data_IF_921341175139
#
_entry.id   IF_921341175139
#
_cell.length_a   1.000
_cell.length_b   1.000
_cell.length_c   1.000
_cell.angle_alpha   90.00
_cell.angle_beta   90.00
_cell.angle_gamma   90.00
#
_symmetry.space_group_name_H-M   'P 1'
#
loop_
_entity.id
_entity.type
_entity.pdbx_description
1 polymer ?
#
# COMPACT_ATOMS: atom_id res chain seq x y z
N UNK A 1 2.42 -8.44 6.56
CA UNK A 1 1.76 -7.49 7.13
C UNK A 1 2.06 -7.59 8.21
N UNK A 2 1.94 -7.89 9.20
CA UNK A 2 2.57 -8.16 10.74
C UNK A 2 3.55 -7.23 10.68
N UNK A 3 5.20 -7.78 9.99
CA UNK A 3 6.72 -7.06 9.90
C UNK A 3 6.18 -5.81 9.37
N UNK A 4 5.11 -5.26 8.79
CA UNK A 4 5.17 -4.08 7.78
C UNK A 4 4.30 -3.31 8.95
N UNK A 5 3.83 -3.50 9.68
CA UNK A 5 3.23 -2.40 10.94
C UNK A 5 3.58 -2.46 12.10
N UNK A 6 4.93 -3.55 12.45
CA UNK A 6 5.71 -3.57 13.23
C UNK A 6 7.31 -2.53 12.47
N UNK A 7 7.08 -1.96 11.41
CA UNK A 7 8.32 -1.50 10.57
C UNK A 7 8.02 -0.05 10.79
N UNK A 8 9.29 0.32 11.43
CA UNK A 8 9.29 2.17 11.87
C UNK A 8 10.01 2.78 10.43
N UNK A 9 9.50 3.76 9.95
CA UNK A 9 9.20 4.14 8.69
C UNK A 9 8.81 3.37 7.58
N UNK A 10 8.15 3.00 7.42
CA UNK A 10 7.69 1.69 6.26
C UNK A 10 7.83 2.91 4.53
N UNK A 11 8.32 2.02 3.59
CA UNK A 11 8.41 3.03 2.55
C UNK A 11 7.61 2.61 1.60
N UNK A 12 7.43 3.18 0.40
CA UNK A 12 6.35 2.97 -1.08
C UNK A 12 6.95 1.57 -1.29
N UNK A 13 8.09 1.60 -1.63
CA UNK A 13 8.61 0.05 -1.44
C UNK A 13 8.90 -0.61 -1.44
N UNK A 14 8.29 -0.72 0.07
CA UNK A 14 7.64 -2.17 1.23
C UNK A 14 6.00 -2.46 1.01
N UNK A 15 5.26 -0.99 0.02
CA UNK A 15 4.27 -1.52 -0.12
C UNK A 15 4.35 -2.11 -1.34
N UNK A 16 5.19 -1.72 -2.29
CA UNK A 16 5.43 -2.42 -3.70
C UNK A 16 5.30 -3.92 -3.54
N UNK A 17 6.62 -4.40 -2.78
CA UNK A 17 7.29 -5.71 -3.22
C UNK A 17 5.78 -6.40 -2.03
N UNK A 18 5.08 -5.96 -1.49
CA UNK A 18 3.32 -6.93 -1.05
C UNK A 18 2.67 -6.76 -2.05
N UNK A 19 2.45 -5.90 -3.29
CA UNK A 19 1.57 -6.52 -3.96
C UNK A 19 2.34 -7.26 -5.03
N UNK A 20 3.64 -7.53 -5.49
CA UNK A 20 4.74 -8.06 -6.50
C UNK A 20 4.32 -9.52 -6.11
N UNK A 21 3.83 -10.23 -4.61
CA UNK A 21 3.97 -11.42 -4.19
C UNK A 21 2.85 -12.01 -4.77
N UNK A 22 1.66 -11.02 -4.99
CA UNK A 22 0.20 -11.51 -5.34
C UNK A 22 0.04 -11.95 -6.77
N UNK A 23 1.28 -11.75 -7.22
CA UNK A 23 1.18 -12.26 -9.11
C UNK A 23 -0.27 -12.08 -9.97
N UNK A 24 -0.15 -10.33 -9.32
CA UNK A 24 -1.57 -9.63 -10.14
C UNK A 24 -2.03 -9.47 -11.32
N UNK A 25 -2.92 -9.74 -12.40
CA UNK A 25 -2.93 -9.84 -13.72
C UNK A 25 -3.19 -9.06 -14.36
N UNK A 26 -3.40 -7.70 -14.13
CA UNK A 26 -3.02 -6.60 -14.31
C UNK A 26 -2.94 -5.01 -13.70
N UNK A 27 -2.77 -4.54 -14.48
CA UNK A 27 -2.53 -3.23 -13.98
C UNK A 27 -4.02 -2.28 -13.25
N UNK A 28 -5.14 -2.89 -13.88
CA UNK A 28 -6.47 -2.61 -12.83
C UNK A 28 -6.28 -3.25 -11.14
N UNK A 29 -5.92 -4.35 -11.28
CA UNK A 29 -5.76 -5.52 -10.55
C UNK A 29 -4.93 -4.87 -9.42
N UNK A 30 -3.90 -4.36 -9.71
CA UNK A 30 -2.69 -3.34 -8.73
C UNK A 30 -3.28 -2.46 -8.27
N UNK A 31 -3.95 -1.47 -8.84
CA UNK A 31 -4.66 -0.45 -8.85
C UNK A 31 -5.81 -1.03 -7.37
N UNK A 32 -6.80 -1.91 -8.01
CA UNK A 32 -7.71 -2.24 -6.64
C UNK A 32 -6.90 -3.06 -5.41
N UNK A 33 -5.64 -3.29 -5.57
CA UNK A 33 -5.00 -3.87 -4.66
C UNK A 33 -4.21 -2.96 -3.67
N UNK A 34 -3.56 -1.76 -3.92
CA UNK A 34 -3.61 -1.09 -2.99
C UNK A 34 -4.83 -0.22 -2.65
N UNK A 35 -5.82 0.05 -2.88
CA UNK A 35 -7.02 0.83 -2.42
C UNK A 35 -7.57 0.01 -1.20
N UNK A 36 -8.00 -1.26 -1.71
CA UNK A 36 -8.20 -2.34 -0.27
C UNK A 36 -7.13 -2.10 0.58
N UNK A 37 -5.85 -2.65 0.27
CA UNK A 37 -4.57 -2.43 1.36
C UNK A 37 -4.31 -0.91 2.10
N UNK A 38 -4.90 -0.31 1.14
CA UNK A 38 -4.94 1.17 2.17
C UNK A 38 -5.84 0.97 3.05
N UNK A 39 -7.80 0.89 3.05
CA UNK A 39 -8.69 0.47 3.40
C UNK A 39 -8.59 -0.15 4.29
N UNK A 40 -7.75 -1.62 4.47
CA UNK A 40 -7.54 -2.22 5.46
C UNK A 40 -6.28 -1.51 6.95
N UNK A 41 -5.58 -0.80 6.59
CA UNK A 41 -4.62 -0.24 7.16
C UNK A 41 -5.64 0.94 8.11
N UNK A 42 -7.51 1.57 7.64
CA UNK A 42 -7.54 2.00 7.76
C UNK A 42 -8.22 1.54 8.93
N UNK A 43 -8.75 0.77 8.36
CA UNK A 43 -9.77 -0.22 9.50
C UNK A 43 -9.15 -1.34 10.50
N UNK A 44 -7.52 -1.20 10.80
CA UNK A 44 -6.94 -1.39 11.90
C UNK A 44 -7.33 -0.57 13.18
N UNK A 45 -7.23 -1.32 14.63
CA UNK A 45 -7.00 -0.50 15.73
C UNK A 45 -5.42 0.03 15.61
N UNK A 46 -5.71 1.73 16.31
CA UNK A 46 -4.82 2.42 16.25
C UNK A 46 -3.39 1.58 17.13
N UNK A 47 -3.80 0.23 18.42
CA UNK A 47 -2.75 -0.29 18.77
C UNK A 47 -1.74 -1.50 17.90
N UNK A 48 -2.71 -1.60 17.13
CA UNK A 48 -1.66 -2.20 15.92
C UNK A 48 -0.47 -2.09 16.04
N UNK A 49 -0.21 -0.37 15.71
CA UNK A 49 0.49 0.55 15.06
C UNK A 49 1.89 0.83 16.30
N UNK A 50 2.76 0.98 15.69
CA UNK A 50 3.80 1.31 16.61
C UNK A 50 3.41 2.67 17.38
N UNK A 51 2.82 3.62 16.68
CA UNK A 51 2.68 5.29 17.06
C UNK A 51 1.57 5.47 15.91
N UNK A 52 0.56 6.83 15.81
CA UNK A 52 0.06 7.33 15.13
C UNK A 52 0.73 7.75 13.95
N UNK A 53 2.19 8.26 14.31
CA UNK A 53 2.80 8.75 13.14
C UNK A 53 3.49 7.46 12.31
N UNK A 54 3.70 6.52 12.73
CA UNK A 54 3.90 5.20 11.76
C UNK A 54 2.86 4.90 10.90
N UNK A 55 1.29 5.32 12.04
CA UNK A 55 0.00 4.57 11.27
C UNK A 55 -0.27 5.56 9.53
N UNK A 56 0.00 6.96 10.12
CA UNK A 56 -0.03 7.99 9.38
C UNK A 56 0.94 7.93 7.93
N UNK A 57 2.20 7.67 8.08
CA UNK A 57 3.71 6.98 7.40
C UNK A 57 3.25 6.04 6.23
N UNK A 58 2.25 4.55 6.92
CA UNK A 58 1.89 3.81 6.44
C UNK A 58 0.72 4.25 5.32
N UNK A 59 0.05 5.07 6.00
CA UNK A 59 -1.38 5.07 5.01
C UNK A 59 -0.83 6.30 3.96
N UNK A 60 0.24 7.20 3.95
CA UNK A 60 0.84 7.67 3.17
C UNK A 60 2.05 6.92 1.93
N UNK A 61 2.44 6.13 2.31
CA UNK A 61 2.94 5.55 1.36
C UNK A 61 1.80 4.56 0.38
N UNK A 62 0.62 4.46 1.27
CA UNK A 62 -0.16 3.31 0.62
C UNK A 62 -0.86 4.32 -0.54
N UNK A 63 -0.66 5.19 -0.18
CA UNK A 63 -1.15 6.77 -0.88
C UNK A 63 -0.76 7.00 -2.46
N UNK A 64 0.84 6.67 -1.90
CA UNK A 64 1.51 6.80 -3.21
C UNK A 64 2.13 5.53 -3.88
N UNK A 65 1.91 4.68 -3.71
CA UNK A 65 1.87 3.13 -4.43
C UNK A 65 0.50 3.47 -5.14
N UNK A 66 -0.68 3.84 -4.79
CA UNK A 66 -1.23 3.70 -5.19
C UNK A 66 -1.59 4.57 -6.60
N UNK A 67 -0.95 5.90 -6.22
CA UNK A 67 -1.13 6.94 -7.42
C UNK A 67 -0.44 6.44 -8.45
N UNK A 68 0.82 5.47 -8.20
CA UNK A 68 1.86 5.45 -9.16
C UNK A 68 1.23 3.89 -9.68
N UNK A 69 0.34 3.46 -9.47
CA UNK A 69 -0.31 2.33 -9.93
C UNK A 69 -1.58 2.91 -10.88
N UNK A 70 -1.51 4.17 -10.58
CA UNK A 70 -2.77 4.74 -11.51
C UNK A 70 -2.24 5.10 -12.33
N UNK A 71 -0.90 5.99 -12.42
CA UNK A 71 -0.32 6.56 -13.49
C UNK A 71 0.18 5.65 -14.18
N UNK A 72 0.87 4.20 -14.23
CA UNK A 72 1.43 3.00 -14.74
C UNK A 72 -0.07 2.11 -15.59
N UNK A 73 -1.14 2.37 -15.02
CA UNK A 73 -2.59 1.67 -15.64
C UNK A 73 -3.14 2.94 -16.95
N UNK A 74 -2.96 4.05 -16.57
CA UNK A 74 -3.18 4.52 -17.51
C UNK A 74 -2.10 4.75 -18.67
N UNK A 75 -0.61 4.72 -18.28
CA UNK A 75 0.20 4.87 -19.41
C UNK A 75 0.37 3.27 -20.35
N UNK A 76 -0.37 2.19 -19.63
CA UNK A 76 -0.74 1.23 -20.30
C UNK A 76 -1.56 1.23 -21.27
N UNK A 77 -2.80 2.23 -20.90
CA UNK A 77 -4.23 2.24 -22.09
C UNK A 77 -4.09 3.36 -23.41
N UNK A 78 -2.38 3.73 -23.52
CA UNK A 78 -2.12 5.31 -24.41
C UNK A 78 -1.55 4.49 -25.62
#
# INVERSE_FOLDING_TARGET
MVALVEKRWAGVHDIERLAERFELPDATARVAFYQEFKRLIRLFPVEVFIDEEQRQNLLLMSQNALDRAVEDEEEEQS
#
